data_IF_252002673979
#
_entry.id   IF_252002673979
#
_cell.length_a   1.000
_cell.length_b   1.000
_cell.length_c   1.000
_cell.angle_alpha   90.00
_cell.angle_beta   90.00
_cell.angle_gamma   90.00
#
_symmetry.space_group_name_H-M   'P 1'
#
loop_
_entity.id
_entity.type
_entity.pdbx_description
1 polymer ?
#
# COMPACT_ATOMS: atom_id res chain seq x y z
N UNK A 1 -11.72 -18.13 24.08
CA UNK A 1 -12.56 -17.79 23.10
C UNK A 1 -13.62 -18.71 22.73
N UNK A 2 -14.51 -19.30 23.28
CA UNK A 2 -15.46 -20.14 22.84
C UNK A 2 -16.54 -19.70 22.77
N UNK A 3 -16.91 -18.76 23.52
CA UNK A 3 -18.50 -17.56 23.57
C UNK A 3 -19.11 -17.26 22.48
N UNK A 4 -17.73 -16.61 21.38
CA UNK A 4 -18.12 -15.30 20.26
C UNK A 4 -18.42 -16.62 18.93
N UNK A 5 -17.93 -17.91 18.73
CA UNK A 5 -17.31 -18.54 17.99
C UNK A 5 -19.28 -19.45 17.91
N UNK A 6 -19.77 -19.63 19.14
CA UNK A 6 -21.13 -20.38 19.10
C UNK A 6 -22.33 -19.29 18.76
N UNK A 7 -21.80 -18.11 19.39
CA UNK A 7 -23.06 -16.86 19.44
C UNK A 7 -22.82 -16.13 18.23
N UNK A 8 -22.05 -16.04 16.98
CA UNK A 8 -22.06 -15.47 15.40
C UNK A 8 -21.72 -16.50 15.14
N UNK A 9 -21.75 -17.56 15.25
CA UNK A 9 -21.23 -18.70 14.25
C UNK A 9 -21.97 -18.17 12.78
N UNK A 10 -22.73 -17.60 12.26
CA UNK A 10 -23.07 -16.70 11.04
C UNK A 10 -22.38 -15.87 10.06
N UNK A 11 -21.88 -15.07 11.13
CA UNK A 11 -20.73 -13.69 10.63
C UNK A 11 -19.62 -14.20 10.44
N UNK A 12 -18.94 -14.04 9.13
CA UNK A 12 -17.63 -14.35 8.41
C UNK A 12 -16.31 -13.42 9.13
N UNK A 13 -16.85 -12.14 9.69
CA UNK A 13 -15.83 -11.66 10.74
C UNK A 13 -15.40 -12.08 11.98
N UNK A 14 -16.08 -12.67 12.33
CA UNK A 14 -16.01 -13.76 13.61
C UNK A 14 -14.84 -14.74 12.88
N UNK A 15 -14.72 -15.17 11.75
CA UNK A 15 -13.98 -16.33 11.84
C UNK A 15 -12.95 -16.13 11.22
N UNK A 16 -12.73 -15.01 10.57
CA UNK A 16 -11.54 -13.82 9.88
C UNK A 16 -11.18 -13.26 11.02
N UNK A 17 -11.28 -13.43 12.22
CA UNK A 17 -10.27 -12.64 13.19
C UNK A 17 -10.35 -13.85 14.23
N UNK A 18 -10.70 -15.21 13.98
CA UNK A 18 -10.09 -16.61 14.67
C UNK A 18 -9.15 -17.52 13.61
N UNK A 19 -8.94 -16.79 12.12
CA UNK A 19 -7.94 -17.03 11.94
C UNK A 19 -6.60 -16.30 12.22
N UNK A 20 -6.73 -14.81 12.47
CA UNK A 20 -5.58 -13.89 12.64
C UNK A 20 -4.85 -14.34 14.00
N UNK A 21 -6.15 -14.35 15.03
CA UNK A 21 -5.59 -14.76 16.60
C UNK A 21 -4.79 -16.39 16.19
N UNK A 22 -5.26 -17.35 15.52
CA UNK A 22 -4.70 -18.25 15.06
C UNK A 22 -3.25 -18.45 14.74
N UNK A 23 -2.93 -17.55 13.43
CA UNK A 23 -1.76 -17.41 12.71
C UNK A 23 -1.02 -17.19 13.97
N UNK A 24 -1.11 -16.32 14.54
CA UNK A 24 -0.47 -15.53 15.70
C UNK A 24 0.29 -16.37 16.44
N UNK A 25 -0.62 -17.39 16.82
CA UNK A 25 -0.50 -18.53 17.84
C UNK A 25 -0.23 -19.66 17.40
N UNK A 26 0.25 -20.14 15.87
CA UNK A 26 0.53 -21.45 15.26
C UNK A 26 -0.09 -22.30 15.52
N UNK A 27 -1.09 -22.20 15.38
CA UNK A 27 -2.58 -23.32 15.24
C UNK A 27 -2.34 -23.65 14.14
N UNK A 28 -1.91 -24.19 13.42
CA UNK A 28 -2.12 -24.45 11.75
C UNK A 28 -3.93 -25.59 11.46
N UNK A 29 -4.44 -26.27 12.57
CA UNK A 29 -5.35 -26.91 11.94
C UNK A 29 -6.62 -25.99 12.20
N UNK A 30 -6.70 -25.21 13.54
CA UNK A 30 -7.74 -23.94 14.14
C UNK A 30 -7.25 -23.35 12.77
N UNK A 31 -6.19 -22.85 12.24
CA UNK A 31 -6.37 -21.74 11.06
C UNK A 31 -7.33 -22.31 9.93
N UNK A 32 -7.19 -23.60 9.52
CA UNK A 32 -7.88 -24.30 9.01
C UNK A 32 -9.28 -24.43 8.45
N UNK A 33 -9.94 -24.82 10.29
CA UNK A 33 -10.86 -25.03 11.04
C UNK A 33 -11.58 -23.34 10.78
N UNK A 34 -11.13 -22.05 10.83
CA UNK A 34 -11.66 -20.65 10.62
C UNK A 34 -11.46 -20.39 9.34
N UNK A 35 -10.85 -21.07 8.24
CA UNK A 35 -10.92 -20.63 6.72
C UNK A 35 -11.95 -21.69 6.41
N UNK A 36 -11.97 -22.97 6.69
CA UNK A 36 -13.18 -23.41 6.37
C UNK A 36 -14.35 -23.10 6.77
N UNK A 37 -14.83 -22.35 7.64
CA UNK A 37 -16.03 -21.88 8.03
C UNK A 37 -16.52 -20.85 7.48
N UNK A 38 -15.62 -19.85 7.47
CA UNK A 38 -15.64 -18.65 6.39
C UNK A 38 -15.66 -18.94 5.41
N UNK A 39 -15.45 -19.86 4.51
CA UNK A 39 -15.36 -20.04 3.28
C UNK A 39 -16.75 -21.04 3.22
N UNK A 40 -17.36 -21.46 4.12
CA UNK A 40 -18.84 -22.38 4.25
C UNK A 40 -19.80 -20.78 4.07
N UNK A 41 -19.70 -19.71 4.24
CA UNK A 41 -20.18 -18.47 4.62
C UNK A 41 -20.84 -17.72 3.30
N UNK A 42 -19.40 -17.08 3.31
CA UNK A 42 -18.75 -16.56 1.72
C UNK A 42 -17.60 -17.26 1.34
N UNK A 43 -17.49 -17.19 0.74
CA UNK A 43 -16.19 -17.78 -0.56
C UNK A 43 -15.53 -16.57 -1.21
N UNK A 44 -16.51 -15.60 -1.18
CA UNK A 44 -16.32 -14.51 -2.61
C UNK A 44 -15.81 -13.48 -1.67
N UNK A 45 -15.43 -13.47 -0.24
CA UNK A 45 -15.20 -12.61 0.56
C UNK A 45 -13.38 -12.09 0.21
N UNK A 46 -13.00 -10.71 -0.16
CA UNK A 46 -11.99 -10.77 -0.15
C UNK A 46 -10.80 -10.79 0.90
N UNK A 47 -11.28 -10.60 2.30
CA UNK A 47 -10.44 -11.35 3.05
C UNK A 47 -10.35 -12.36 3.45
N UNK A 48 -10.76 -13.55 2.69
CA UNK A 48 -11.16 -14.55 2.91
C UNK A 48 -9.82 -15.11 2.24
N UNK A 49 -9.84 -14.69 0.91
CA UNK A 49 -8.54 -14.88 0.27
C UNK A 49 -7.09 -14.52 0.64
N UNK A 50 -7.58 -13.73 1.42
CA UNK A 50 -5.80 -13.26 2.23
C UNK A 50 -5.58 -14.53 2.98
N UNK A 51 -6.63 -14.53 3.55
CA UNK A 51 -6.44 -15.78 4.51
C UNK A 51 -5.80 -17.32 4.27
N UNK A 52 -6.66 -17.04 2.68
CA UNK A 52 -5.81 -18.70 2.12
C UNK A 52 -4.86 -18.79 1.86
N UNK A 53 -4.24 -17.54 1.27
CA UNK A 53 -3.01 -17.58 0.38
C UNK A 53 -1.68 -17.88 1.53
N UNK A 54 -2.31 -16.60 2.55
CA UNK A 54 -1.12 -16.76 3.68
C UNK A 54 -1.34 -18.33 4.75
N UNK A 55 -2.39 -18.73 4.64
CA UNK A 55 -2.88 -20.52 5.25
C UNK A 55 -1.49 -21.02 4.46
N UNK A 56 -1.40 -21.22 3.15
CA UNK A 56 -0.71 -21.81 2.27
C UNK A 56 0.69 -21.32 2.53
N UNK A 57 1.21 -20.06 2.25
CA UNK A 57 2.24 -19.94 2.68
C UNK A 57 2.75 -20.21 3.73
N UNK A 58 2.09 -20.26 4.96
CA UNK A 58 2.17 -20.86 6.31
C UNK A 58 2.58 -22.51 6.27
N UNK A 59 1.59 -23.11 5.68
CA UNK A 59 2.23 -24.53 5.90
C UNK A 59 3.42 -25.12 4.37
N UNK A 60 4.09 -24.02 3.53
CA UNK A 60 4.92 -24.32 2.90
C UNK A 60 6.20 -24.66 4.03
N UNK A 61 5.75 -22.74 4.45
CA UNK A 61 7.27 -22.63 5.42
C UNK A 61 7.62 -23.65 6.27
N UNK A 62 6.93 -24.13 6.82
CA UNK A 62 6.28 -24.71 8.27
C UNK A 62 6.13 -27.13 7.89
N UNK A 63 6.05 -27.15 6.52
CA UNK A 63 5.73 -28.38 6.21
C UNK A 63 6.66 -29.19 6.75
N UNK A 64 7.95 -29.20 6.73
CA UNK A 64 8.79 -29.98 7.42
C UNK A 64 8.93 -30.13 8.57
N UNK A 65 8.48 -29.39 9.84
CA UNK A 65 8.56 -29.30 10.92
C UNK A 65 6.89 -30.09 11.63
N UNK A 66 6.05 -30.09 10.64
CA UNK A 66 4.87 -30.26 10.99
C UNK A 66 4.66 -32.25 11.15
N UNK A 67 3.28 -32.62 12.06
CA UNK A 67 3.85 -33.88 12.43
C UNK A 67 3.04 -34.38 10.95
N UNK A 68 3.27 -35.47 10.54
CA UNK A 68 2.53 -36.26 9.52
C UNK A 68 1.09 -36.06 9.28
N UNK A 69 0.34 -36.47 10.51
CA UNK A 69 -1.14 -36.88 10.08
C UNK A 69 -1.76 -34.93 9.97
N UNK A 70 -1.08 -34.30 10.70
CA UNK A 70 -1.51 -32.79 10.55
C UNK A 70 -1.01 -32.25 8.91
N UNK A 71 -0.43 -32.80 8.27
CA UNK A 71 -0.02 -32.35 6.99
C UNK A 71 -1.22 -33.15 6.38
N UNK A 72 -1.73 -34.78 6.13
CA UNK A 72 -2.48 -35.23 5.60
C UNK A 72 -4.07 -34.52 5.78
N UNK A 73 -4.15 -34.15 7.26
CA UNK A 73 -5.57 -33.36 7.41
C UNK A 73 -5.72 -32.34 6.27
N UNK A 74 -4.56 -31.59 6.52
CA UNK A 74 -4.38 -30.44 5.70
C UNK A 74 -4.59 -30.67 4.35
N UNK A 75 -3.97 -31.06 3.72
CA UNK A 75 -4.09 -31.38 2.21
C UNK A 75 -5.24 -32.21 1.76
N UNK A 76 -6.22 -32.85 2.39
CA UNK A 76 -7.30 -33.72 2.30
C UNK A 76 -8.40 -32.53 2.34
N UNK A 77 -8.33 -31.49 3.63
CA UNK A 77 -9.62 -30.47 3.96
C UNK A 77 -9.21 -29.27 3.36
N UNK A 78 -8.16 -28.95 2.38
CA UNK A 78 -7.91 -27.96 1.69
C UNK A 78 -7.97 -27.82 -0.36
N UNK A 79 -8.26 -29.37 -0.07
CA UNK A 79 -8.14 -30.18 -1.77
C UNK A 79 -9.26 -29.06 -2.62
N UNK A 80 -10.12 -29.04 -1.99
CA UNK A 80 -11.79 -28.49 -2.37
C UNK A 80 -11.39 -27.32 -2.67
N UNK A 81 -10.70 -26.50 -1.69
CA UNK A 81 -10.41 -24.67 -1.66
C UNK A 81 -9.57 -24.59 -2.75
N UNK A 82 -8.47 -25.61 -2.73
CA UNK A 82 -7.26 -24.80 -3.59
C UNK A 82 -7.21 -25.19 -4.75
N UNK A 83 -7.83 -26.57 -4.92
CA UNK A 83 -8.20 -27.09 -6.52
C UNK A 83 -6.92 -27.80 -7.00
N UNK A 84 -5.79 -27.73 -6.18
CA UNK A 84 -4.41 -28.18 -6.68
C UNK A 84 -3.60 -27.52 -7.25
N UNK A 85 -4.41 -26.03 -7.30
CA UNK A 85 -3.61 -24.51 -7.91
C UNK A 85 -2.45 -23.88 -6.70
N UNK A 86 -1.77 -23.56 -7.45
CA UNK A 86 -0.36 -22.88 -6.37
C UNK A 86 -1.08 -21.52 -6.12
N UNK A 87 -0.39 -21.52 -4.96
CA UNK A 87 -0.77 -19.51 -4.13
C UNK A 87 -0.93 -18.88 -5.19
N UNK A 88 0.28 -18.76 -6.13
CA UNK A 88 -0.05 -18.07 -7.04
C UNK A 88 -0.60 -17.54 -8.09
N UNK A 89 -1.14 -18.51 -8.71
CA UNK A 89 -2.04 -19.18 -9.54
C UNK A 89 -3.86 -18.97 -8.38
N UNK A 90 -3.73 -18.93 -7.62
CA UNK A 90 -5.22 -18.79 -6.84
C UNK A 90 -5.20 -17.24 -6.87
N UNK A 91 -4.13 -16.49 -6.59
CA UNK A 91 -4.15 -14.91 -6.74
C UNK A 91 -4.38 -14.46 -7.65
N UNK A 92 -3.68 -14.87 -8.80
CA UNK A 92 -3.81 -14.10 -10.35
C UNK A 92 -5.34 -14.55 -10.09
N UNK A 93 -6.27 -15.85 -10.38
CA UNK A 93 -7.41 -16.24 -10.76
C UNK A 93 -7.86 -15.14 -10.55
N UNK A 94 -7.86 -14.28 -8.33
CA UNK A 94 -8.67 -14.20 -7.73
C UNK A 94 -8.09 -12.89 -8.50
N UNK A 95 -8.04 -12.25 -8.84
CA UNK A 95 -7.42 -10.70 -9.57
C UNK A 95 -8.29 -10.38 -10.56
N UNK A 96 -7.97 -11.59 -11.82
CA UNK A 96 -8.81 -11.77 -12.93
C UNK A 96 -10.08 -11.77 -12.85
N UNK A 97 -10.65 -12.70 -12.03
CA UNK A 97 -12.29 -12.56 -11.42
C UNK A 97 -12.74 -11.48 -10.75
N UNK A 98 -12.16 -10.76 -10.02
CA UNK A 98 -12.64 -9.26 -9.20
C UNK A 98 -12.36 -7.92 -9.44
N UNK A 99 -11.33 -7.61 -10.87
CA UNK A 99 -10.64 -6.41 -11.40
C UNK A 99 -11.68 -5.26 -11.03
N UNK A 100 -12.37 -5.53 -11.29
CA UNK A 100 -13.81 -4.06 -10.50
C UNK A 100 -14.10 -3.86 -8.93
N UNK A 101 -13.56 -4.79 -8.47
CA UNK A 101 -13.39 -4.51 -6.71
C UNK A 101 -12.13 -4.16 -5.99
N UNK A 102 -12.76 -2.72 -5.75
CA UNK A 102 -11.24 -1.96 -4.64
C UNK A 102 -10.39 -3.08 -3.69
N UNK A 103 -11.82 -3.99 -2.57
CA UNK A 103 -11.71 -4.52 -1.87
C UNK A 103 -11.06 -5.80 -2.26
N UNK A 104 -11.04 -6.02 -3.18
CA UNK A 104 -10.56 -7.16 -4.16
C UNK A 104 -9.06 -7.26 -4.80
N UNK A 105 -8.77 -6.12 -5.47
CA UNK A 105 -7.62 -5.70 -5.72
C UNK A 105 -6.89 -5.46 -4.65
N UNK A 106 -7.44 -4.49 -3.56
CA UNK A 106 -6.55 -4.34 -2.56
C UNK A 106 -6.19 -5.78 -1.45
N UNK A 107 -6.77 -6.86 -1.52
CA UNK A 107 -6.33 -7.84 -0.92
C UNK A 107 -5.31 -9.23 -1.73
N UNK A 108 -5.75 -8.87 -3.01
CA UNK A 108 -5.60 -9.77 -4.26
C UNK A 108 -3.81 -9.39 -4.72
N UNK A 109 -3.79 -7.62 -4.15
CA UNK A 109 -2.47 -7.09 -4.55
C UNK A 109 -1.45 -7.41 -3.20
N UNK A 110 -1.80 -6.84 -1.84
CA UNK A 110 -1.52 -7.41 -0.93
C UNK A 110 -0.73 -9.00 -0.96
N UNK A 111 -1.58 -9.77 -1.75
CA UNK A 111 -1.16 -11.37 -1.33
C UNK A 111 -0.06 -11.28 -2.51
N UNK A 112 0.15 -10.35 -4.14
CA UNK A 112 0.68 -10.82 -5.25
C UNK A 112 2.38 -10.24 -3.74
N UNK A 113 2.49 -8.91 -3.55
CA UNK A 113 3.35 -8.24 -2.91
C UNK A 113 4.02 -9.53 -1.82
N UNK A 114 3.48 -10.43 -0.92
CA UNK A 114 3.46 -11.25 -0.09
C UNK A 114 3.91 -12.25 -0.18
N UNK A 115 3.51 -13.03 -1.37
CA UNK A 115 4.02 -13.95 -1.98
C UNK A 115 5.69 -14.09 -3.25
N UNK A 116 5.28 -12.39 -3.72
CA UNK A 116 6.46 -12.01 -4.38
C UNK A 116 7.15 -10.70 -3.83
N UNK A 117 7.86 -10.23 -3.38
CA UNK A 117 8.09 -8.49 -3.06
C UNK A 117 9.09 -8.07 -4.50
N UNK A 118 9.05 -8.89 -4.77
CA UNK A 118 9.89 -7.87 -6.19
C UNK A 118 8.93 -7.11 -7.02
N UNK A 119 7.18 -7.63 -6.98
CA UNK A 119 6.41 -7.19 -7.42
C UNK A 119 5.43 -5.78 -6.83
N UNK A 120 6.06 -5.13 -5.92
CA UNK A 120 5.93 -4.26 -5.09
C UNK A 120 4.95 -3.10 -6.02
N UNK A 121 5.61 -3.06 -7.30
CA UNK A 121 5.30 -1.58 -8.39
C UNK A 121 4.04 -2.02 -8.43
N UNK A 122 3.67 -3.86 -9.07
CA UNK A 122 2.53 -3.78 -9.69
C UNK A 122 1.12 -3.55 -8.78
N UNK A 123 1.95 -4.02 -7.79
CA UNK A 123 0.95 -4.61 -6.38
C UNK A 123 0.21 -2.81 -5.84
N UNK A 124 1.47 -1.63 -5.96
CA UNK A 124 0.90 -0.76 -5.32
C UNK A 124 -0.38 -0.22 -6.61
N UNK A 125 0.00 -0.13 -7.76
CA UNK A 125 -0.51 0.10 -9.04
C UNK A 125 -1.98 -0.45 -9.05
N UNK A 126 -2.13 -1.61 -8.78
CA UNK A 126 -3.57 -2.15 -8.42
C UNK A 126 -4.32 -1.54 -7.04
N UNK A 127 -3.57 -1.59 -6.29
CA UNK A 127 -4.08 -1.20 -4.59
C UNK A 127 -4.81 0.56 -4.68
N UNK A 128 -3.95 1.19 -5.30
CA UNK A 128 -3.81 2.91 -5.18
C UNK A 128 -5.26 3.15 -6.34
N UNK A 129 -5.80 2.39 -7.50
CA UNK A 129 -7.02 2.37 -8.16
C UNK A 129 -8.23 3.44 -7.77
N UNK A 130 -8.07 4.71 -8.28
CA UNK A 130 -9.82 5.17 -7.86
C UNK A 130 -10.01 5.75 -8.92
N UNK A 131 -10.21 4.66 -9.95
CA UNK A 131 -11.47 4.96 -11.03
C UNK A 131 -12.88 4.90 -10.85
N UNK A 132 -14.00 5.83 -11.52
CA UNK A 132 -15.12 5.40 -11.53
C UNK A 132 -15.90 3.81 -12.14
N UNK A 133 -14.79 3.53 -12.66
CA UNK A 133 -15.49 1.93 -12.93
C UNK A 133 -14.77 0.99 -11.76
N UNK A 134 -14.58 1.54 -11.08
CA UNK A 134 -14.23 0.72 -9.45
C UNK A 134 -15.23 0.47 -8.49
N UNK A 135 -15.83 -0.50 -8.57
CA UNK A 135 -16.44 -0.91 -7.51
C UNK A 135 -16.16 -1.13 -6.00
N UNK A 136 -16.40 -0.56 -4.88
CA UNK A 136 -16.30 -0.50 -3.81
C UNK A 136 -15.10 0.62 -3.07
N UNK A 137 -14.78 1.97 -3.96
CA UNK A 137 -14.56 3.20 -3.77
C UNK A 137 -15.02 3.56 -2.67
N UNK A 138 -15.02 3.67 -1.33
CA UNK A 138 -15.48 4.83 -0.28
C UNK A 138 -14.45 4.77 0.98
N UNK A 139 -14.99 5.22 1.34
CA UNK A 139 -13.67 6.28 3.12
C UNK A 139 -13.70 5.01 3.62
N UNK A 140 -14.15 3.87 4.19
CA UNK A 140 -13.81 2.77 4.60
C UNK A 140 -12.42 1.92 4.20
N UNK A 141 -12.96 1.90 2.77
CA UNK A 141 -11.99 1.02 2.10
C UNK A 141 -10.61 1.77 2.01
N UNK A 142 -10.69 2.81 1.43
CA UNK A 142 -9.58 3.86 1.45
C UNK A 142 -8.70 4.30 2.91
N UNK A 143 -9.31 4.32 3.79
CA UNK A 143 -8.68 4.36 5.09
C UNK A 143 -7.92 3.11 5.01
N UNK A 144 -8.48 2.05 4.88
CA UNK A 144 -7.76 1.31 5.07
C UNK A 144 -6.60 0.89 4.11
N UNK A 145 -6.96 1.18 3.17
CA UNK A 145 -5.20 1.16 2.26
C UNK A 145 -4.30 2.30 2.38
N UNK A 146 -4.68 3.06 3.23
CA UNK A 146 -3.96 4.12 3.70
C UNK A 146 -3.12 3.93 4.37
N UNK A 147 -3.78 3.21 5.92
CA UNK A 147 -3.45 2.64 6.63
C UNK A 147 -2.22 1.51 6.39
N UNK A 148 -2.72 0.41 5.53
CA UNK A 148 -1.89 -0.31 5.01
C UNK A 148 -0.13 -0.16 4.26
N UNK A 149 -0.48 1.21 3.58
CA UNK A 149 0.76 1.75 3.25
C UNK A 149 1.53 2.10 4.26
N UNK A 150 0.93 2.76 5.18
CA UNK A 150 1.73 3.36 6.60
C UNK A 150 2.48 2.25 7.36
N UNK A 151 1.34 1.40 7.46
CA UNK A 151 1.87 -0.26 8.20
C UNK A 151 3.47 -0.59 7.55
N UNK A 152 3.69 -0.51 6.21
CA UNK A 152 4.77 -1.25 5.29
C UNK A 152 4.08 -2.65 4.64
N UNK A 153 2.38 -2.99 4.62
CA UNK A 153 2.08 -3.88 4.26
C UNK A 153 2.62 -3.92 2.86
N UNK A 154 3.04 -3.02 2.05
CA UNK A 154 3.62 -3.13 0.74
C UNK A 154 4.82 -2.65 0.73
N UNK A 155 5.29 -3.00 2.03
CA UNK A 155 7.22 -1.99 1.69
C UNK A 155 7.01 -0.67 2.04
N UNK A 156 8.38 -0.19 2.29
CA UNK A 156 8.52 1.46 2.01
C UNK A 156 7.82 2.13 1.17
N UNK A 157 6.71 2.73 0.98
CA UNK A 157 6.09 3.78 -0.02
C UNK A 157 5.90 4.73 0.20
N UNK A 158 6.34 5.87 1.08
CA UNK A 158 5.79 6.80 1.68
C UNK A 158 5.38 8.16 0.16
N UNK A 159 6.17 7.68 -0.91
CA UNK A 159 5.59 9.01 -1.78
C UNK A 159 4.33 8.37 -2.27
N UNK A 160 3.68 7.39 -2.24
CA UNK A 160 2.80 6.34 -2.84
C UNK A 160 1.68 6.34 -1.85
N UNK A 161 2.05 6.66 -0.56
CA UNK A 161 0.79 7.10 0.39
C UNK A 161 0.80 8.28 0.60
N UNK A 162 1.80 9.14 0.56
CA UNK A 162 1.07 10.50 0.11
C UNK A 162 0.89 11.05 -1.05
N UNK A 163 0.88 10.15 -2.16
CA UNK A 163 -0.17 10.69 -3.24
C UNK A 163 -1.43 10.15 -3.22
N UNK A 164 -1.46 8.90 -2.61
CA UNK A 164 -2.89 8.23 -2.05
C UNK A 164 -3.78 9.05 -1.61
N UNK A 165 -2.79 9.88 -0.35
CA UNK A 165 -3.86 10.53 0.61
C UNK A 165 -4.50 12.30 -0.27
N UNK A 166 -3.58 12.02 -1.48
CA UNK A 166 -3.99 14.03 -1.97
C UNK A 166 -4.79 13.69 -2.57
N UNK A 167 -5.32 12.27 -3.24
CA UNK A 167 -6.44 11.50 -4.67
C UNK A 167 -7.37 11.08 -3.64
N UNK A 168 -7.13 10.50 -2.35
CA UNK A 168 -8.07 10.24 -1.34
C UNK A 168 -8.71 11.89 -1.05
N UNK A 169 -7.81 12.81 -0.68
CA UNK A 169 -8.58 13.82 -0.42
C UNK A 169 -9.80 14.73 -1.68
N UNK A 170 -9.32 14.67 -2.68
CA UNK A 170 -10.58 14.99 -4.07
C UNK A 170 -11.79 14.15 -3.72
N UNK A 171 -11.72 12.58 -3.61
CA UNK A 171 -12.96 12.03 -3.58
C UNK A 171 -13.68 12.19 -2.02
N UNK A 172 -12.83 12.59 -0.99
CA UNK A 172 -13.43 12.72 0.10
C UNK A 172 -13.29 13.62 1.22
N UNK A 173 -13.58 15.45 0.64
CA UNK A 173 -13.08 16.25 1.02
C UNK A 173 -13.26 16.83 2.69
N UNK A 174 -13.84 16.22 3.37
CA UNK A 174 -14.02 16.50 4.41
C UNK A 174 -13.74 15.41 5.33
N UNK A 175 -13.12 14.15 4.63
CA UNK A 175 -11.99 13.16 5.84
C UNK A 175 -11.23 13.42 5.89
N UNK A 176 -11.23 13.88 7.71
CA UNK A 176 -9.90 14.16 8.28
C UNK A 176 -8.63 13.31 7.99
N UNK A 177 -8.74 12.04 7.87
CA UNK A 177 -7.64 10.87 7.36
C UNK A 177 -7.26 11.46 6.30
N UNK A 178 -7.62 12.21 5.25
CA UNK A 178 -6.88 12.38 4.10
C UNK A 178 -6.26 13.77 4.44
N UNK A 179 -7.16 14.72 5.01
CA UNK A 179 -6.66 15.89 5.35
C UNK A 179 -4.89 16.54 4.85
N UNK A 180 -4.55 17.36 3.94
CA UNK A 180 -3.31 17.79 3.67
C UNK A 180 -2.58 18.36 5.66
N UNK A 181 -1.26 18.32 5.67
CA UNK A 181 -1.20 18.93 6.95
C UNK A 181 -1.25 20.32 6.65
N UNK A 182 -1.77 20.96 7.86
CA UNK A 182 -2.04 21.97 8.20
C UNK A 182 -1.18 22.78 8.58
N UNK A 183 -0.32 23.76 7.73
CA UNK A 183 0.41 24.79 7.38
C UNK A 183 -0.21 25.96 8.64
N UNK A 184 -0.04 25.40 9.69
CA UNK A 184 -0.06 26.84 10.96
C UNK A 184 1.41 27.78 10.39
N UNK A 185 0.98 28.86 10.06
CA UNK A 185 1.82 29.73 9.70
C UNK A 185 2.88 30.18 11.10
N UNK A 186 3.79 29.42 11.34
CA UNK A 186 4.57 30.20 12.85
C UNK A 186 4.28 31.09 13.26
N UNK A 187 3.83 31.65 14.18
CA UNK A 187 3.54 33.33 14.78
C UNK A 187 4.62 33.87 15.02
N UNK A 188 5.87 33.52 14.82
CA UNK A 188 7.52 34.36 15.06
C UNK A 188 8.15 34.66 13.57
N UNK A 189 8.04 34.99 13.08
CA UNK A 189 8.66 35.74 11.59
C UNK A 189 8.64 36.84 11.71
N UNK A 190 10.01 37.28 12.48
CA UNK A 190 10.20 38.39 12.60
C UNK A 190 10.32 39.54 11.36
N UNK A 191 9.65 40.25 10.57
CA UNK A 191 9.78 41.02 9.85
C UNK A 191 11.21 41.95 9.53
N UNK A 192 11.59 41.63 8.69
CA UNK A 192 13.02 42.13 8.14
C UNK A 192 13.03 43.35 7.88
N UNK A 193 14.26 44.13 8.31
CA UNK A 193 13.54 45.56 8.41
C UNK A 193 14.30 46.01 6.72
N UNK A 194 12.84 47.03 6.47
CA UNK A 194 12.91 47.69 4.94
C UNK A 194 14.44 48.26 4.87
N UNK A 195 14.82 48.26 3.39
CA UNK A 195 16.06 48.37 2.58
C UNK A 195 16.00 49.97 3.25
N UNK A 196 17.36 50.75 3.49
CA UNK A 196 17.95 51.90 3.60
C UNK A 196 17.37 52.86 2.08
N UNK A 197 17.68 53.95 1.67
CA UNK A 197 17.34 54.87 0.72
C UNK A 197 18.57 55.05 0.20
N UNK A 198 18.99 54.53 -1.09
CA UNK A 198 19.80 54.52 -1.96
C UNK A 198 19.77 56.81 -2.28
N UNK A 199 21.78 56.82 -1.45
CA UNK A 199 21.55 58.61 -1.92
C UNK A 199 21.83 58.92 -3.76
N UNK A 200 21.64 58.96 -4.40
CA UNK A 200 22.30 59.84 -5.28
C UNK A 200 23.07 61.59 -5.33
N UNK A 201 24.53 60.94 -5.90
CA UNK A 201 24.97 62.52 -5.27
C UNK A 201 26.43 62.70 -6.93
N UNK A 202 25.86 63.83 -7.47
CA UNK A 202 26.23 63.95 -9.09
C UNK A 202 28.11 63.73 -9.43
N UNK A 203 28.77 63.84 -10.14
CA UNK A 203 29.37 64.52 -11.10
C UNK A 203 31.02 65.07 -10.79
N UNK A 204 32.08 64.69 -11.07
CA UNK A 204 33.17 65.83 -11.68
C UNK A 204 34.03 65.19 -12.77
N UNK A 205 33.95 65.65 -13.41
CA UNK A 205 35.42 64.78 -15.26
C UNK A 205 36.47 64.87 -14.25
N UNK A 206 37.67 64.38 -15.10
CA UNK A 206 39.01 64.69 -15.01
C UNK A 206 39.01 63.34 -16.44
N UNK A 207 40.14 64.15 -17.19
CA UNK A 207 40.64 64.05 -18.54
C UNK A 207 41.64 63.19 -18.70
N UNK A 208 41.95 62.57 -20.46
CA UNK A 208 43.69 62.28 -20.86
C UNK A 208 43.79 60.93 -20.34
N UNK A 209 44.68 60.54 -21.58
CA UNK A 209 44.76 60.69 -22.86
C UNK A 209 46.29 59.26 -22.95
N UNK A 210 45.77 58.98 -24.70
CA UNK A 210 46.87 58.78 -25.51
C UNK A 210 47.11 56.93 -24.88
N UNK A 211 46.99 56.35 -25.70
CA UNK A 211 48.58 55.15 -26.14
C UNK A 211 48.57 53.91 -27.17
N UNK A 212 48.24 53.83 -27.99
CA UNK A 212 48.92 52.91 -29.00
C UNK A 212 48.60 50.85 -29.11
N UNK A 213 48.67 50.87 -30.10
CA UNK A 213 48.15 49.52 -30.75
C UNK A 213 49.07 48.86 -30.86
N UNK A 214 49.24 47.30 -31.72
CA UNK A 214 48.13 46.01 -31.39
C UNK A 214 49.41 44.94 -32.08
N UNK A 215 49.37 43.90 -31.69
CA UNK A 215 49.03 42.51 -32.29
C UNK A 215 48.62 41.09 -31.96
N UNK A 216 47.90 40.48 -32.41
CA UNK A 216 48.09 39.65 -33.64
C UNK A 216 48.16 38.23 -33.04
N UNK A 217 47.83 36.92 -33.39
CA UNK A 217 46.61 36.88 -34.39
C UNK A 217 46.72 35.28 -34.54
N UNK A 218 45.76 34.97 -35.19
CA UNK A 218 45.54 33.63 -35.88
C UNK A 218 44.28 32.65 -35.03
N UNK A 219 43.25 32.38 -35.34
CA UNK A 219 43.10 31.32 -36.08
C UNK A 219 43.21 29.91 -36.35
N UNK A 220 42.93 28.73 -36.17
CA UNK A 220 41.65 28.28 -36.79
C UNK A 220 41.16 26.58 -36.40
N UNK A 221 39.66 26.55 -36.05
CA UNK A 221 39.17 25.39 -36.91
C UNK A 221 39.90 24.09 -36.06
N UNK A 222 38.46 22.96 -36.03
CA UNK A 222 38.14 21.86 -36.24
C UNK A 222 37.81 21.14 -34.26
#
# INVERSE_FOLDING_TARGET
MKPLQSLAAGNIETHLMAFEIYYRKERPLLMMQSIKKAYNLEPGNSRLHSCIIRFCGYIDKWRGNLQGPVIEVVDMQMKDILSGRSSSKINSDFLEENSNSLPALFEGARMMYYLDSSKQEAALKLTLTLDRSIDGINLQNCIKILNALNSGEFGHCPSQAADYKVRCHEHFPYALAFQPPVTTPHPNAIPSPPPSPTSEESQHKDTNHIGSAPSGGKNCID
#
